data_IF_429697009230
#
_entry.id   IF_429697009230
#
_cell.length_a   1.000
_cell.length_b   1.000
_cell.length_c   1.000
_cell.angle_alpha   90.00
_cell.angle_beta   90.00
_cell.angle_gamma   90.00
#
_symmetry.space_group_name_H-M   'P 1'
#
loop_
_entity.id
_entity.type
_entity.pdbx_description
1 polymer ?
#
# COMPACT_ATOMS: atom_id res chain seq x y z
N UNK A 1 37.22 -1.22 -37.94
CA UNK A 1 36.72 0.22 -38.09
C UNK A 1 35.84 0.62 -38.69
N UNK A 2 34.92 0.19 -39.03
CA UNK A 2 33.35 0.49 -39.52
C UNK A 2 32.57 1.10 -38.66
N UNK A 3 32.66 0.95 -36.93
CA UNK A 3 31.58 1.99 -36.05
C UNK A 3 31.78 3.26 -35.94
N UNK A 4 33.16 3.85 -36.39
CA UNK A 4 33.67 5.47 -36.38
C UNK A 4 33.16 5.93 -37.52
N UNK A 5 33.16 5.41 -38.51
CA UNK A 5 32.10 6.47 -40.11
C UNK A 5 30.76 7.00 -39.91
N UNK A 6 30.19 5.68 -38.94
CA UNK A 6 28.38 6.01 -39.48
C UNK A 6 28.24 7.27 -37.66
N UNK A 7 29.03 7.27 -37.04
CA UNK A 7 28.79 8.37 -35.67
C UNK A 7 29.10 9.87 -36.39
N UNK A 8 30.03 9.85 -37.50
CA UNK A 8 30.38 11.55 -37.18
C UNK A 8 29.52 12.10 -38.93
N UNK A 9 28.75 10.73 -39.73
CA UNK A 9 27.81 10.65 -40.53
C UNK A 9 26.54 11.60 -39.62
N UNK A 10 26.20 10.60 -38.39
CA UNK A 10 25.33 10.92 -37.80
C UNK A 10 25.42 12.23 -37.58
N UNK A 11 26.60 12.79 -36.83
CA UNK A 11 26.64 14.27 -35.91
C UNK A 11 26.50 14.97 -36.90
N UNK A 12 26.91 15.19 -37.94
CA UNK A 12 26.94 15.94 -39.48
C UNK A 12 25.52 15.93 -39.87
N UNK A 13 24.60 15.45 -39.89
CA UNK A 13 23.11 15.22 -39.56
C UNK A 13 22.57 15.88 -38.52
N UNK A 14 22.64 15.52 -37.67
CA UNK A 14 22.34 16.64 -36.36
C UNK A 14 22.11 17.96 -36.27
N UNK A 15 23.28 18.29 -36.63
CA UNK A 15 23.73 19.38 -37.42
C UNK A 15 23.15 20.52 -38.08
N UNK A 16 22.60 20.24 -39.18
CA UNK A 16 21.77 20.53 -40.32
C UNK A 16 19.97 20.42 -39.47
N UNK A 17 19.73 20.13 -38.46
CA UNK A 17 18.87 20.24 -38.01
C UNK A 17 18.39 20.84 -36.49
N UNK A 18 19.73 21.74 -36.22
CA UNK A 18 20.30 22.80 -35.85
C UNK A 18 18.96 24.21 -35.45
N UNK A 19 18.54 24.78 -36.70
CA UNK A 19 17.94 25.66 -37.27
C UNK A 19 15.99 25.26 -35.92
N UNK A 20 15.73 23.90 -36.32
CA UNK A 20 14.55 23.44 -36.02
C UNK A 20 14.70 22.99 -34.87
N UNK A 21 15.84 23.16 -33.74
CA UNK A 21 15.97 22.91 -32.11
C UNK A 21 14.39 22.98 -31.30
N UNK A 22 13.91 24.22 -32.09
CA UNK A 22 12.35 24.51 -31.30
C UNK A 22 11.64 23.69 -31.53
N UNK A 23 11.37 23.57 -32.87
CA UNK A 23 9.95 21.94 -33.19
C UNK A 23 10.28 20.90 -32.93
N UNK A 24 11.49 20.47 -32.92
CA UNK A 24 12.16 19.33 -32.36
C UNK A 24 11.85 19.00 -30.77
N UNK A 25 12.26 19.87 -29.77
CA UNK A 25 11.85 20.10 -28.33
C UNK A 25 10.44 20.53 -28.36
N UNK A 26 9.35 20.86 -28.89
CA UNK A 26 8.20 20.95 -29.11
C UNK A 26 7.55 19.62 -29.09
N UNK A 27 7.94 19.24 -29.85
CA UNK A 27 7.19 17.84 -30.50
C UNK A 27 7.92 16.25 -29.51
N UNK A 28 9.08 16.66 -28.87
CA UNK A 28 9.57 16.18 -28.30
C UNK A 28 8.65 15.80 -26.54
N UNK A 29 8.61 17.37 -25.92
CA UNK A 29 8.02 17.59 -25.18
C UNK A 29 6.43 16.87 -25.52
N UNK A 30 5.90 16.98 -26.22
CA UNK A 30 4.59 16.67 -26.55
C UNK A 30 4.33 14.78 -26.95
N UNK A 31 5.48 14.08 -27.39
CA UNK A 31 5.60 12.73 -27.14
C UNK A 31 5.75 12.65 -25.40
N UNK A 32 6.65 12.86 -24.69
CA UNK A 32 6.62 12.76 -23.68
C UNK A 32 5.65 13.07 -22.91
N UNK A 33 4.49 14.56 -22.97
CA UNK A 33 2.89 14.50 -22.43
C UNK A 33 2.37 13.24 -22.53
N UNK A 34 2.88 13.05 -23.83
CA UNK A 34 1.75 11.15 -24.66
C UNK A 34 1.89 10.14 -23.84
N UNK A 35 3.47 9.90 -24.12
CA UNK A 35 3.96 8.56 -22.92
C UNK A 35 3.74 8.80 -21.41
N UNK A 36 3.63 9.89 -20.59
CA UNK A 36 3.48 9.86 -19.40
C UNK A 36 1.53 9.97 -19.25
N UNK A 37 1.14 10.14 -19.99
CA UNK A 37 -0.72 10.29 -20.01
C UNK A 37 -0.65 8.75 -20.49
N UNK A 38 0.02 7.84 -21.19
CA UNK A 38 -0.57 6.72 -21.44
C UNK A 38 -0.13 5.76 -19.95
N UNK A 39 1.41 5.84 -20.16
CA UNK A 39 1.71 5.49 -19.20
C UNK A 39 1.05 5.84 -17.76
N UNK A 40 0.32 6.77 -17.09
CA UNK A 40 -0.33 7.15 -16.19
C UNK A 40 -2.07 6.22 -16.42
N UNK A 41 -2.73 6.01 -17.19
CA UNK A 41 -3.30 5.38 -17.38
C UNK A 41 -3.68 3.89 -17.16
N UNK A 42 -1.74 2.95 -17.41
CA UNK A 42 -1.69 1.87 -17.19
C UNK A 42 -1.30 1.64 -15.67
N UNK A 43 -0.84 2.89 -15.32
CA UNK A 43 -0.14 2.53 -13.82
C UNK A 43 -1.45 2.57 -13.09
N UNK A 44 -2.63 3.07 -13.14
CA UNK A 44 -3.56 3.17 -12.37
C UNK A 44 -4.47 2.03 -12.34
N UNK A 45 -4.50 1.58 -13.04
CA UNK A 45 -5.13 -0.08 -13.47
C UNK A 45 -4.63 -1.12 -11.86
N UNK A 46 -3.33 -1.01 -11.87
CA UNK A 46 -2.70 -1.40 -10.69
C UNK A 46 -3.57 -2.04 -9.50
N UNK A 47 -3.76 -0.44 -8.99
CA UNK A 47 -4.66 -0.63 -7.96
C UNK A 47 -6.13 -1.15 -8.12
N UNK A 48 -6.74 -0.92 -8.99
CA UNK A 48 -8.12 -1.54 -9.32
C UNK A 48 -8.11 -3.07 -9.06
N UNK A 49 -7.20 -3.41 -9.95
CA UNK A 49 -7.30 -5.12 -10.09
C UNK A 49 -7.22 -5.58 -8.25
N UNK A 50 -6.21 -4.74 -7.65
CA UNK A 50 -6.00 -5.47 -6.11
C UNK A 50 -7.67 -5.00 -5.59
N UNK A 51 -7.98 -4.48 -5.81
CA UNK A 51 -9.64 -3.99 -5.06
C UNK A 51 -10.72 -5.10 -5.56
N UNK A 52 -10.22 -5.31 -6.47
CA UNK A 52 -11.31 -6.08 -7.37
C UNK A 52 -10.61 -8.12 -7.07
N UNK A 53 -9.44 -8.57 -7.00
CA UNK A 53 -8.91 -9.73 -6.92
C UNK A 53 -9.08 -9.51 -4.98
N UNK A 54 -9.52 -8.54 -4.04
CA UNK A 54 -9.80 -8.93 -2.38
C UNK A 54 -10.88 -9.39 -2.13
N UNK A 55 -10.80 -10.82 -1.94
CA UNK A 55 -11.82 -12.05 -1.87
C UNK A 55 -12.26 -11.62 -0.52
N UNK A 56 -10.90 -10.96 0.79
CA UNK A 56 -11.40 -10.84 1.66
C UNK A 56 -12.35 -9.13 2.00
N UNK A 57 -12.59 -8.42 0.96
CA UNK A 57 -13.14 -7.28 0.79
C UNK A 57 -12.38 -5.96 1.75
N UNK A 58 -11.18 -6.09 1.96
CA UNK A 58 -10.53 -5.12 2.54
C UNK A 58 -10.07 -4.09 1.86
N UNK A 59 -10.23 -4.27 0.52
CA UNK A 59 -10.40 -3.02 -0.13
C UNK A 59 -9.77 -1.79 -0.41
N UNK A 60 -9.49 -0.71 -0.91
CA UNK A 60 -8.70 0.27 -1.44
C UNK A 60 -8.07 0.66 -0.30
N UNK A 61 -9.14 1.06 0.94
CA UNK A 61 -8.53 1.53 2.13
C UNK A 61 -7.70 0.34 3.04
N UNK A 62 -8.42 -0.74 3.31
CA UNK A 62 -7.85 -1.54 3.69
C UNK A 62 -6.29 -1.88 3.48
N UNK A 63 -6.26 -2.04 2.07
CA UNK A 63 -4.77 -2.15 1.45
C UNK A 63 -3.86 -0.64 1.90
N UNK A 64 -4.40 0.88 1.73
CA UNK A 64 -3.63 2.24 2.22
C UNK A 64 -3.76 2.02 3.78
N UNK A 65 -4.33 1.38 4.63
CA UNK A 65 -4.09 1.04 6.04
C UNK A 65 -2.78 0.03 6.20
N UNK A 66 -2.74 -1.63 5.52
CA UNK A 66 -1.88 -1.89 5.93
C UNK A 66 -0.64 -1.58 4.76
N UNK A 67 -0.32 -0.69 4.16
CA UNK A 67 0.98 -0.10 3.54
C UNK A 67 1.64 1.08 5.03
N UNK A 68 0.31 2.00 5.51
CA UNK A 68 1.03 2.85 6.41
C UNK A 68 1.10 2.01 7.63
N UNK A 69 0.56 1.14 7.78
CA UNK A 69 0.89 0.32 9.53
C UNK A 69 1.79 -0.76 8.97
N UNK A 70 2.64 -1.33 7.81
CA UNK A 70 3.39 -1.84 8.10
C UNK A 70 4.64 -0.95 8.06
N UNK A 71 4.51 0.02 7.32
CA UNK A 71 5.62 1.19 7.66
C UNK A 71 5.81 1.34 8.50
N UNK A 72 5.03 1.85 9.48
CA UNK A 72 5.24 2.01 10.78
C UNK A 72 5.29 1.18 12.02
N UNK A 73 5.18 0.04 11.43
CA UNK A 73 5.52 -1.30 12.34
C UNK A 73 7.05 -1.42 11.96
N UNK A 74 7.95 -1.34 10.84
CA UNK A 74 8.86 -2.00 10.15
C UNK A 74 8.91 -3.00 9.92
N UNK A 75 7.42 -3.44 9.14
CA UNK A 75 7.79 -5.04 8.69
C UNK A 75 6.70 -4.92 8.08
N UNK A 76 6.36 -6.28 7.43
CA UNK A 76 5.11 -6.75 6.49
C UNK A 76 4.30 -7.77 7.31
N UNK A 77 3.05 -7.42 7.14
CA UNK A 77 1.88 -8.23 8.31
C UNK A 77 0.96 -8.46 6.95
N UNK A 78 0.93 -9.58 5.94
CA UNK A 78 0.21 -9.93 5.38
C UNK A 78 -1.00 -10.43 6.24
N UNK A 79 -2.43 -10.28 5.85
CA UNK A 79 -3.16 -10.40 6.39
C UNK A 79 -3.77 -11.98 6.06
N UNK A 80 -4.29 -12.85 7.17
CA UNK A 80 -4.61 -14.29 6.94
C UNK A 80 -5.73 -14.74 7.75
N UNK A 81 -6.52 -15.48 6.70
CA UNK A 81 -7.74 -16.21 7.27
C UNK A 81 -7.61 -17.37 8.46
N UNK A 82 -7.46 -17.07 9.66
CA UNK A 82 -7.23 -18.66 10.90
C UNK A 82 -7.52 -19.92 10.16
N UNK A 83 -7.07 -20.70 9.85
CA UNK A 83 -7.69 -21.90 9.69
C UNK A 83 -8.36 -22.58 11.14
N UNK A 84 -9.65 -22.38 11.28
CA UNK A 84 -10.70 -22.32 12.42
C UNK A 84 -10.59 -23.64 12.98
N UNK A 85 -9.21 -23.86 13.91
CA UNK A 85 -9.05 -25.05 14.99
C UNK A 85 -9.02 -24.51 16.37
N UNK A 86 -9.13 -23.81 16.72
CA UNK A 86 -8.50 -23.23 18.18
C UNK A 86 -9.64 -22.02 18.45
N UNK A 87 -9.67 -21.52 19.83
CA UNK A 87 -9.90 -20.05 20.64
C UNK A 87 -9.99 -18.78 20.11
N UNK A 88 -9.16 -18.83 19.01
CA UNK A 88 -8.84 -17.54 17.60
C UNK A 88 -10.27 -18.12 17.12
N UNK A 89 -11.44 -18.46 17.57
CA UNK A 89 -12.33 -18.67 16.34
C UNK A 89 -13.61 -17.98 16.29
N UNK A 90 -12.83 -16.07 17.35
CA UNK A 90 -13.99 -15.35 16.91
C UNK A 90 -13.33 -14.25 15.70
N UNK A 91 -12.33 -14.08 15.67
CA UNK A 91 -11.42 -13.49 14.70
C UNK A 91 -11.15 -13.87 13.29
N UNK A 92 -11.91 -13.79 12.20
CA UNK A 92 -11.67 -14.89 10.73
C UNK A 92 -10.67 -14.23 10.30
N UNK A 93 -9.99 -13.09 10.61
CA UNK A 93 -9.07 -12.50 9.94
C UNK A 93 -7.67 -11.91 10.71
N UNK A 94 -6.81 -12.63 11.07
CA UNK A 94 -5.59 -12.19 11.74
C UNK A 94 -4.69 -11.57 10.86
N UNK A 95 -3.55 -10.51 11.60
CA UNK A 95 -2.50 -10.25 10.67
C UNK A 95 -1.16 -11.34 11.22
N UNK A 96 -0.82 -12.27 10.00
CA UNK A 96 0.40 -12.62 10.23
C UNK A 96 1.54 -12.22 10.36
N UNK A 97 2.73 -12.09 10.71
CA UNK A 97 4.08 -11.57 10.70
C UNK A 97 4.91 -12.61 9.85
N UNK A 98 4.78 -11.97 8.53
CA UNK A 98 5.66 -12.40 7.59
C UNK A 98 6.77 -12.02 7.44
N UNK A 99 7.25 -10.74 7.66
CA UNK A 99 8.68 -9.97 7.71
C UNK A 99 8.81 -9.14 8.96
N UNK A 100 9.84 -9.02 9.18
CA UNK A 100 10.03 -7.93 10.29
C UNK A 100 11.84 -7.47 10.12
N UNK A 101 11.96 -5.98 9.84
CA UNK A 101 12.85 -5.32 9.98
C UNK A 101 13.52 -5.48 11.68
N UNK A 102 14.48 -5.79 11.86
CA UNK A 102 15.38 -5.88 12.91
C UNK A 102 15.62 -4.98 13.95
N UNK A 103 15.49 -3.57 13.15
CA UNK A 103 15.97 -2.36 13.58
C UNK A 103 15.12 -1.81 13.91
N UNK A 104 13.62 -1.82 13.26
CA UNK A 104 12.61 -1.82 13.24
C UNK A 104 11.24 -2.04 14.24
N UNK A 105 10.75 -0.67 14.38
CA UNK A 105 9.85 -0.56 15.77
C UNK A 105 8.97 -2.19 16.51
N UNK A 106 8.96 -2.89 15.51
CA UNK A 106 8.05 -4.22 16.16
C UNK A 106 9.47 -5.55 16.29
N UNK A 107 10.06 -5.52 15.57
CA UNK A 107 11.54 -5.83 15.91
C UNK A 107 12.34 -5.52 17.39
N UNK A 108 11.94 -4.32 17.58
CA UNK A 108 12.17 -4.08 18.66
C UNK A 108 11.50 -3.83 20.24
N UNK A 109 10.77 -4.27 19.98
CA UNK A 109 9.37 -4.68 20.27
C UNK A 109 9.35 -6.29 20.74
N UNK A 110 10.31 -7.08 20.09
CA UNK A 110 10.50 -8.66 19.92
C UNK A 110 9.75 -9.31 19.44
N UNK A 111 8.97 -8.84 18.77
CA UNK A 111 8.06 -9.46 17.62
C UNK A 111 8.56 -10.42 16.64
N UNK A 112 8.20 -12.01 16.71
CA UNK A 112 9.01 -12.67 15.47
C UNK A 112 8.30 -13.29 14.88
N UNK A 113 9.02 -13.75 13.48
CA UNK A 113 7.95 -13.95 12.16
C UNK A 113 7.32 -15.23 12.52
N UNK A 114 6.55 -15.12 11.82
CA UNK A 114 5.14 -16.64 12.32
C UNK A 114 4.26 -15.83 13.49
N UNK A 115 4.71 -15.46 14.22
CA UNK A 115 3.48 -14.72 15.08
C UNK A 115 2.10 -14.47 14.43
N UNK A 116 0.67 -14.28 15.07
CA UNK A 116 0.22 -13.63 14.41
C UNK A 116 -0.57 -12.17 15.54
N UNK A 117 -0.56 -11.04 14.90
CA UNK A 117 -1.44 -9.88 15.61
C UNK A 117 -2.63 -10.22 15.64
N UNK A 118 -3.79 -10.47 17.13
CA UNK A 118 -5.04 -10.51 17.33
C UNK A 118 -5.43 -9.33 17.88
N UNK A 119 -5.23 -8.34 18.31
CA UNK A 119 -6.19 -7.23 18.41
C UNK A 119 -5.08 -6.25 19.11
N UNK A 120 -4.88 -5.41 19.92
CA UNK A 120 -5.53 -4.25 21.18
C UNK A 120 -4.74 -4.90 22.59
N UNK A 121 -3.73 -4.94 23.40
CA UNK A 121 -3.51 -4.90 24.85
C UNK A 121 -4.42 -4.09 25.47
N UNK A 122 -4.57 -3.16 25.53
CA UNK A 122 -5.56 -1.99 26.25
C UNK A 122 -6.91 -1.81 25.69
N UNK A 123 -7.47 -3.12 25.19
CA UNK A 123 -9.12 -3.25 24.91
C UNK A 123 -9.76 -4.13 26.26
N UNK A 124 -10.65 -3.47 26.91
CA UNK A 124 -10.45 -4.29 28.75
C UNK A 124 -11.42 -5.83 28.19
N UNK A 125 -12.35 -5.17 27.27
CA UNK A 125 -13.05 -6.82 26.86
C UNK A 125 -12.38 -7.71 26.64
N UNK A 126 -10.60 -7.81 25.98
CA UNK A 126 -9.71 -8.64 25.52
C UNK A 126 -10.44 -9.54 24.16
N UNK A 127 -11.22 -8.12 23.52
CA UNK A 127 -11.80 -8.73 22.74
C UNK A 127 -10.87 -8.93 20.83
N UNK A 128 -10.92 -10.07 20.52
CA UNK A 128 -9.54 -10.12 19.19
C UNK A 128 -10.40 -9.27 17.94
N UNK A 129 -9.65 -8.68 17.53
CA UNK A 129 -10.04 -7.38 16.69
C UNK A 129 -9.97 -8.09 15.29
N UNK A 130 -10.55 -7.68 14.53
CA UNK A 130 -10.81 -7.70 12.58
C UNK A 130 -9.05 -7.39 12.40
N UNK A 131 -8.02 -8.17 11.83
CA UNK A 131 -6.81 -7.79 11.41
C UNK A 131 -7.38 -6.28 10.58
N UNK A 132 -7.99 -6.36 9.85
CA UNK A 132 -8.34 -4.44 8.83
C UNK A 132 -8.75 -3.50 9.61
N UNK A 133 -9.45 -3.61 10.89
CA UNK A 133 -9.81 -2.72 12.36
C UNK A 133 -8.39 -2.45 12.91
N UNK A 134 -7.30 -3.69 13.30
CA UNK A 134 -6.19 -3.14 14.12
C UNK A 134 -5.26 -2.64 13.09
N UNK A 135 -4.93 -2.78 11.42
CA UNK A 135 -4.31 -1.75 10.79
C UNK A 135 -4.92 -0.74 10.71
N UNK A 136 -6.21 -0.55 10.80
CA UNK A 136 -6.72 0.87 10.49
C UNK A 136 -6.41 1.69 11.64
N UNK A 137 -6.10 0.99 12.91
CA UNK A 137 -6.38 1.65 14.45
C UNK A 137 -4.54 1.84 14.58
N UNK A 138 -3.63 0.98 13.86
CA UNK A 138 -2.09 1.48 13.79
C UNK A 138 -2.08 2.79 12.54
N UNK A 139 -2.90 2.44 11.61
CA UNK A 139 -2.56 3.69 10.30
C UNK A 139 -2.95 4.79 10.84
N UNK A 140 -4.10 4.86 11.58
CA UNK A 140 -4.28 6.43 12.44
C UNK A 140 -3.61 7.34 13.70
N UNK A 141 -2.35 6.21 14.18
CA UNK A 141 -1.20 6.62 15.36
C UNK A 141 -0.39 7.57 14.70
N UNK A 142 0.11 8.33 15.10
CA UNK A 142 1.18 9.62 14.93
C UNK A 142 2.20 8.87 15.26
N UNK A 143 3.55 9.14 14.51
CA UNK A 143 4.59 8.91 14.30
C UNK A 143 5.00 9.03 16.19
N UNK A 144 5.75 7.66 16.60
CA UNK A 144 6.29 7.82 17.82
C UNK A 144 4.51 8.10 19.03
N UNK A 145 3.89 7.33 18.53
CA UNK A 145 2.63 6.93 19.72
C UNK A 145 3.00 5.44 20.07
N UNK A 146 2.82 5.46 21.30
CA UNK A 146 2.45 3.63 21.23
C UNK A 146 1.84 2.98 21.60
N UNK A 147 1.51 1.74 21.30
CA UNK A 147 0.35 0.67 20.57
C UNK A 147 0.65 -0.17 21.38
N UNK A 148 -0.21 -0.87 22.14
CA UNK A 148 -0.11 -2.35 22.77
C UNK A 148 -0.70 -3.26 21.96
N UNK A 149 -0.05 -4.18 21.41
CA UNK A 149 -0.44 -5.11 20.64
C UNK A 149 -0.66 -6.32 21.26
N UNK A 150 -1.52 -7.61 21.12
CA UNK A 150 -1.59 -8.76 21.75
C UNK A 150 -0.99 -9.57 20.21
N UNK A 151 -0.39 -10.27 20.80
CA UNK A 151 0.53 -11.39 19.41
C UNK A 151 0.64 -12.67 20.42
N UNK A 152 -0.13 -14.03 19.42
CA UNK A 152 -0.05 -14.68 19.80
C UNK A 152 0.67 -15.34 18.89
N UNK A 153 1.56 -16.61 19.31
CA UNK A 153 2.49 -17.52 18.33
C UNK A 153 1.12 -18.60 18.32
N UNK A 154 1.33 -19.27 17.29
CA UNK A 154 0.28 -20.42 16.14
C UNK A 154 0.76 -21.46 16.62
N UNK A 155 1.96 -22.13 17.00
CA UNK A 155 2.13 -23.10 17.64
C UNK A 155 1.82 -23.47 19.26
N UNK A 156 2.31 -22.49 20.16
CA UNK A 156 1.91 -22.61 21.99
C UNK A 156 0.56 -21.94 21.92
N UNK A 157 0.53 -20.91 21.23
CA UNK A 157 -1.22 -20.73 21.39
C UNK A 157 -0.85 -19.57 22.74
N UNK A 158 0.10 -19.13 23.08
CA UNK A 158 0.30 -18.49 23.91
C UNK A 158 -0.11 -16.83 23.63
N UNK A 159 -0.38 -15.85 24.08
CA UNK A 159 -0.66 -14.26 24.16
C UNK A 159 0.23 -13.69 24.78
N UNK A 160 0.62 -13.00 23.87
CA UNK A 160 1.99 -11.99 25.17
C UNK A 160 1.52 -10.84 24.64
N UNK A 161 1.46 -9.67 25.26
CA UNK A 161 1.47 -8.53 25.32
C UNK A 161 2.87 -8.18 24.82
N UNK A 162 2.51 -6.55 23.30
CA UNK A 162 3.93 -6.21 23.03
C UNK A 162 3.34 -4.70 23.07
N UNK A 163 4.13 -4.01 23.28
CA UNK A 163 4.28 -2.45 23.21
C UNK A 163 5.47 -1.95 21.68
N UNK A 164 4.93 -1.07 21.52
CA UNK A 164 5.26 -0.67 19.78
C UNK A 164 5.73 0.55 19.57
N UNK A 165 6.50 1.30 19.36
CA UNK A 165 6.42 2.76 18.87
C UNK A 165 6.16 2.64 17.68
N UNK A 166 5.28 3.67 17.22
CA UNK A 166 5.20 3.60 15.99
C UNK A 166 6.44 4.32 15.19
N UNK A 167 6.75 3.55 14.06
CA UNK A 167 7.37 4.40 13.41
C UNK A 167 7.15 5.19 12.13
N UNK A 168 8.08 6.55 12.23
CA UNK A 168 7.56 7.59 10.65
C UNK A 168 7.33 6.82 9.42
N UNK A 169 6.11 6.93 9.10
CA UNK A 169 5.89 6.13 7.57
C UNK A 169 6.21 7.06 6.38
N UNK A 170 6.85 6.61 5.32
CA UNK A 170 7.02 7.11 4.18
C UNK A 170 5.58 8.56 4.03
N UNK A 171 6.41 9.27 3.45
CA UNK A 171 6.18 10.93 3.02
C UNK A 171 4.85 10.12 1.63
N UNK A 172 5.15 9.40 0.89
CA UNK A 172 4.38 8.78 -0.20
C UNK A 172 3.37 8.44 0.04
N UNK A 173 3.33 7.36 1.33
CA UNK A 173 2.14 6.40 1.80
C UNK A 173 1.15 7.45 2.87
N UNK A 174 1.45 8.79 2.98
CA UNK A 174 0.84 9.27 4.03
C UNK A 174 0.16 10.53 2.90
N UNK A 175 0.77 10.94 2.13
CA UNK A 175 0.26 11.64 0.82
C UNK A 175 -1.17 10.65 0.00
N UNK A 176 -0.89 9.43 -0.23
CA UNK A 176 -1.66 8.77 -0.88
C UNK A 176 -2.90 8.48 0.13
N UNK A 177 -2.90 8.23 1.17
CA UNK A 177 -3.98 7.85 2.52
C UNK A 177 -4.28 9.07 2.42
N UNK A 178 -3.71 10.53 2.03
CA UNK A 178 -4.66 12.34 2.01
C UNK A 178 -5.61 11.97 0.60
N UNK A 179 -4.70 11.54 -0.42
CA UNK A 179 -5.91 11.37 -1.61
C UNK A 179 -7.14 10.39 -1.44
N UNK A 180 -6.51 9.35 -0.66
CA UNK A 180 -7.79 8.35 -0.24
C UNK A 180 -8.49 8.87 0.18
N UNK A 181 -8.59 9.37 1.23
CA UNK A 181 -9.66 9.64 2.11
C UNK A 181 -10.46 11.11 1.57
N UNK A 182 -10.31 11.28 1.06
CA UNK A 182 -11.27 11.72 -0.33
C UNK A 182 -12.80 10.90 -0.94
N UNK A 183 -11.95 10.21 -0.91
CA UNK A 183 -12.95 8.70 -1.49
C UNK A 183 -13.77 8.11 0.01
N UNK A 184 -15.07 8.13 -0.20
CA UNK A 184 -16.09 7.88 1.14
C UNK A 184 -15.38 6.15 1.16
N UNK A 185 -15.28 5.30 2.39
CA UNK A 185 -15.10 4.07 2.46
C UNK A 185 -16.24 3.34 2.53
N UNK A 186 -16.19 2.27 1.54
CA UNK A 186 -17.87 1.57 1.14
C UNK A 186 -17.89 0.57 2.78
N UNK A 187 -19.25 0.91 3.38
CA UNK A 187 -19.32 0.18 4.84
C UNK A 187 -19.84 -0.60 4.10
N UNK A 188 -20.87 -1.25 3.23
CA UNK A 188 -21.60 -2.38 2.81
C UNK A 188 -20.45 -3.01 1.29
N UNK A 189 -20.54 -4.10 1.04
CA UNK A 189 -20.33 -4.75 -0.45
C UNK A 189 -21.38 -4.00 -1.54
N UNK A 190 -22.31 -3.62 -1.18
CA UNK A 190 -23.22 -2.77 -2.34
C UNK A 190 -22.49 -1.65 -2.59
N UNK A 191 -22.41 -0.78 -1.63
CA UNK A 191 -21.38 0.61 -1.72
C UNK A 191 -20.46 0.17 -2.44
N UNK A 192 -19.45 -0.91 -2.85
CA UNK A 192 -18.28 -1.28 -3.70
C UNK A 192 -18.35 -0.46 -5.27
N UNK A 193 -19.76 -0.88 -5.35
CA UNK A 193 -20.25 -0.73 -6.62
C UNK A 193 -20.47 0.93 -6.87
N UNK A 194 -21.06 1.58 -6.43
CA UNK A 194 -21.03 2.84 -6.00
C UNK A 194 -19.67 3.22 -6.68
N UNK A 195 -18.93 2.99 -5.53
CA UNK A 195 -17.46 4.31 -5.91
C UNK A 195 -16.74 3.48 -6.76
N UNK A 196 -16.86 2.20 -7.49
CA UNK A 196 -16.66 2.13 -8.76
C UNK A 196 -17.29 2.84 -10.04
N UNK A 197 -18.11 2.88 -9.74
CA UNK A 197 -19.45 3.70 -10.39
C UNK A 197 -18.92 5.07 -10.73
N UNK A 198 -18.05 5.70 -9.56
CA UNK A 198 -17.10 7.14 -9.47
C UNK A 198 -16.25 7.38 -10.00
N UNK A 199 -15.28 6.26 -9.76
CA UNK A 199 -14.32 6.26 -10.26
C UNK A 199 -14.06 5.87 -11.35
N UNK A 200 -15.07 5.38 -12.41
CA UNK A 200 -14.73 5.14 -13.81
C UNK A 200 -15.40 6.51 -14.37
N UNK A 201 -16.46 6.86 -13.86
CA UNK A 201 -17.04 8.34 -14.34
C UNK A 201 -16.15 9.72 -14.17
N UNK A 202 -15.06 9.45 -13.32
CA UNK A 202 -13.83 10.00 -13.07
C UNK A 202 -12.65 10.50 -14.22
N UNK A 203 -12.77 8.91 -14.15
CA UNK A 203 -11.41 8.58 -15.90
C UNK A 203 -12.17 8.67 -16.85
N UNK A 204 -13.43 8.42 -16.89
CA UNK A 204 -14.06 9.00 -18.21
C UNK A 204 -14.26 10.38 -18.53
N UNK A 205 -14.21 11.39 -17.34
CA UNK A 205 -14.25 12.71 -17.56
C UNK A 205 -13.03 13.20 -17.60
N UNK A 206 -11.92 12.22 -16.97
CA UNK A 206 -10.39 12.77 -17.36
C UNK A 206 -10.06 12.56 -18.89
N UNK A 207 -10.81 11.47 -19.68
CA UNK A 207 -10.50 11.26 -20.77
C UNK A 207 -10.35 12.06 -22.02
N UNK A 208 -11.93 12.47 -22.15
CA UNK A 208 -12.90 13.25 -22.85
C UNK A 208 -12.45 14.53 -22.46
#
# INVERSE_FOLDING_TARGET
MAKQSNLNNLRRSLKYLWPYRARLMLAGLCIVMVAVLWGGSIGMIGPIFQVLLDKDGIGLHGWAHSRIANESLGGKFPTFTSPGKGTADQAPIVLNVANIDKDGPAGKAGIVKGEWLIGLADDPNNRTMRGTDLLRHIAQGQPGDTVNLRVMDPTTQQIKPATIVLGTPKWSSVALFRILSYVPEPRSNDDKFTIYFYVLCLMLGLTL
#
